data_IF_336212943891
#
_entry.id   IF_336212943891
#
_cell.length_a   1.000
_cell.length_b   1.000
_cell.length_c   1.000
_cell.angle_alpha   90.00
_cell.angle_beta   90.00
_cell.angle_gamma   90.00
#
_symmetry.space_group_name_H-M   'P 1'
#
loop_
_entity.id
_entity.type
_entity.pdbx_description
1 polymer ?
#
# COMPACT_ATOMS: atom_id res chain seq x y z
N UNK A 1 -52.73 -61.15 19.48
CA UNK A 1 -53.58 -60.22 18.99
C UNK A 1 -53.21 -59.29 19.31
N UNK A 2 -51.97 -58.01 18.48
CA UNK A 2 -51.42 -56.78 19.36
C UNK A 2 -52.53 -55.57 18.36
N UNK A 3 -52.30 -54.75 18.96
CA UNK A 3 -53.51 -53.39 18.60
C UNK A 3 -52.46 -52.90 18.02
N UNK A 4 -52.98 -52.44 16.51
CA UNK A 4 -52.85 -51.32 15.78
C UNK A 4 -52.49 -49.81 16.17
N UNK A 5 -51.27 -49.18 16.40
CA UNK A 5 -50.89 -47.89 16.75
C UNK A 5 -51.05 -47.49 14.76
N UNK A 6 -51.81 -46.49 14.79
CA UNK A 6 -52.37 -44.92 13.38
C UNK A 6 -50.81 -44.20 13.89
N UNK A 7 -49.71 -44.38 12.46
CA UNK A 7 -49.25 -43.06 12.69
C UNK A 7 -49.45 -41.68 12.32
N UNK A 8 -50.33 -40.66 12.84
CA UNK A 8 -50.21 -39.45 11.91
C UNK A 8 -49.55 -38.78 10.96
N UNK A 9 -49.53 -38.21 9.91
CA UNK A 9 -48.38 -37.78 9.21
C UNK A 9 -49.06 -36.94 9.56
N UNK A 10 -47.58 -35.62 9.59
CA UNK A 10 -47.51 -34.11 9.75
C UNK A 10 -47.13 -33.85 8.42
N UNK A 11 -47.89 -32.92 7.74
CA UNK A 11 -48.06 -32.32 6.83
C UNK A 11 -46.73 -31.28 7.15
N UNK A 12 -45.49 -31.33 6.47
CA UNK A 12 -44.46 -29.82 6.29
C UNK A 12 -45.13 -29.04 5.62
N UNK A 13 -46.02 -27.80 5.95
CA UNK A 13 -45.56 -26.54 4.95
C UNK A 13 -44.76 -26.15 4.52
N UNK A 14 -43.93 -26.12 3.28
CA UNK A 14 -43.29 -25.33 2.45
C UNK A 14 -43.62 -23.89 2.17
N UNK A 15 -42.55 -22.84 3.25
CA UNK A 15 -42.80 -20.99 2.51
C UNK A 15 -42.14 -20.98 1.97
N UNK A 16 -42.09 -20.23 0.71
CA UNK A 16 -41.64 -19.55 -0.13
C UNK A 16 -40.52 -18.72 0.11
N UNK A 17 -38.82 -19.37 -0.33
CA UNK A 17 -38.04 -18.09 -0.16
C UNK A 17 -37.99 -17.08 -0.93
N UNK A 18 -38.03 -15.86 -0.25
CA UNK A 18 -38.41 -14.56 -0.78
C UNK A 18 -37.16 -14.42 -1.74
N UNK A 19 -37.50 -14.05 -3.60
CA UNK A 19 -36.41 -12.91 -3.56
C UNK A 19 -35.02 -12.54 -3.81
N UNK A 20 -34.52 -12.63 -4.13
CA UNK A 20 -32.90 -11.93 -4.99
C UNK A 20 -33.28 -10.68 -4.71
N UNK A 21 -32.77 -9.70 -4.20
CA UNK A 21 -32.34 -8.29 -4.20
C UNK A 21 -31.15 -8.30 -5.04
N UNK A 22 -31.77 -7.90 -6.48
CA UNK A 22 -30.53 -7.23 -7.24
C UNK A 22 -30.05 -6.30 -6.87
N UNK A 23 -28.90 -6.14 -6.75
CA UNK A 23 -27.87 -4.91 -6.56
C UNK A 23 -27.90 -4.02 -7.75
N UNK A 24 -29.02 -2.91 -7.52
CA UNK A 24 -28.66 -1.62 -8.06
C UNK A 24 -26.88 -1.26 -8.19
N UNK A 25 -26.88 -1.14 -9.55
CA UNK A 25 -25.07 -0.89 -9.98
C UNK A 25 -25.85 0.86 -10.21
N UNK A 26 -25.73 1.53 -9.47
CA UNK A 26 -25.97 3.05 -9.11
C UNK A 26 -24.79 3.42 -9.96
N UNK A 27 -24.75 4.27 -11.07
CA UNK A 27 -24.05 5.03 -11.75
C UNK A 27 -23.32 6.09 -10.88
N UNK A 28 -22.35 5.85 -9.92
CA UNK A 28 -21.99 7.20 -9.12
C UNK A 28 -20.73 7.68 -9.77
N UNK A 29 -21.43 8.97 -9.97
CA UNK A 29 -20.43 10.10 -10.42
C UNK A 29 -19.11 10.11 -9.28
N UNK A 30 -18.34 10.50 -10.00
CA UNK A 30 -16.80 10.76 -9.27
C UNK A 30 -16.88 11.91 -7.78
N UNK A 31 -16.72 11.01 -7.20
CA UNK A 31 -16.81 11.38 -5.59
C UNK A 31 -15.22 11.56 -5.36
N UNK A 32 -14.36 12.84 -5.71
CA UNK A 32 -12.96 12.79 -5.16
C UNK A 32 -13.53 12.88 -3.44
N UNK A 33 -12.50 11.24 -2.92
CA UNK A 33 -13.02 11.13 -1.33
C UNK A 33 -12.64 12.58 -0.72
N UNK A 34 -13.80 12.95 -0.38
CA UNK A 34 -13.43 14.35 0.50
C UNK A 34 -12.62 14.27 1.89
N UNK A 35 -11.73 15.49 1.94
CA UNK A 35 -10.76 15.59 3.39
C UNK A 35 -11.84 15.20 4.28
N UNK A 36 -11.51 14.47 5.10
CA UNK A 36 -12.01 13.86 6.53
C UNK A 36 -12.09 14.65 7.64
N UNK A 37 -10.95 15.81 7.54
CA UNK A 37 -10.54 16.64 8.40
C UNK A 37 -10.89 18.24 8.01
N UNK A 38 -11.97 18.68 7.29
CA UNK A 38 -12.16 20.40 6.26
C UNK A 38 -11.66 21.15 7.20
N UNK A 39 -11.88 21.13 8.63
CA UNK A 39 -11.55 21.96 9.46
C UNK A 39 -9.87 22.54 10.00
N UNK A 40 -9.36 21.00 9.68
CA UNK A 40 -7.86 21.14 10.09
C UNK A 40 -7.19 21.62 9.37
N UNK A 41 -6.36 22.45 9.50
CA UNK A 41 -5.74 23.93 8.75
C UNK A 41 -4.46 23.18 8.46
N UNK A 42 -3.63 21.91 9.34
CA UNK A 42 -2.01 21.73 8.77
C UNK A 42 -2.66 20.33 8.41
N UNK A 43 -1.31 19.33 7.22
CA UNK A 43 -0.07 20.81 7.16
C UNK A 43 -0.85 21.44 6.41
N UNK A 44 0.47 22.69 6.48
CA UNK A 44 0.19 24.03 4.79
C UNK A 44 1.52 23.39 4.27
N UNK A 45 1.33 23.81 3.02
CA UNK A 45 2.65 24.08 1.96
C UNK A 45 3.45 24.47 2.11
N UNK A 46 3.97 25.28 2.94
CA UNK A 46 5.22 25.85 3.70
C UNK A 46 5.39 24.64 5.10
N UNK A 47 4.91 24.52 5.81
CA UNK A 47 5.81 23.14 6.62
C UNK A 47 5.78 21.90 5.71
N UNK A 48 4.41 21.55 4.78
CA UNK A 48 5.50 20.41 4.21
C UNK A 48 7.27 20.68 3.17
N UNK A 49 6.64 21.84 3.19
CA UNK A 49 8.64 22.41 2.15
C UNK A 49 9.44 22.46 3.23
N UNK A 50 9.38 22.87 4.30
CA UNK A 50 10.27 23.08 5.70
C UNK A 50 10.47 22.03 6.53
N UNK A 51 9.52 20.53 6.73
CA UNK A 51 9.84 19.87 7.10
C UNK A 51 10.66 18.77 5.95
N UNK A 52 10.17 18.93 4.83
CA UNK A 52 11.48 17.91 3.93
C UNK A 52 12.71 18.74 3.93
N UNK A 53 12.69 20.07 3.71
CA UNK A 53 14.11 20.10 3.66
C UNK A 53 15.03 19.97 4.51
N UNK A 54 14.06 20.11 5.93
CA UNK A 54 14.85 20.16 7.54
C UNK A 54 15.31 18.60 7.18
N UNK A 55 14.42 17.25 6.86
CA UNK A 55 14.70 16.07 6.76
C UNK A 55 16.13 15.36 5.44
N UNK A 56 15.81 16.04 4.81
CA UNK A 56 17.11 16.34 3.52
C UNK A 56 18.39 16.84 4.05
N UNK A 57 18.70 17.95 4.56
CA UNK A 57 19.58 18.38 5.74
C UNK A 57 19.92 17.46 6.61
N UNK A 58 19.31 16.73 7.49
CA UNK A 58 19.71 15.92 8.43
C UNK A 58 20.10 14.48 7.84
N UNK A 59 19.51 13.79 6.69
CA UNK A 59 19.57 12.74 6.36
C UNK A 59 20.51 12.24 5.43
N UNK A 60 20.03 13.61 3.95
CA UNK A 60 20.62 13.15 2.73
C UNK A 60 18.70 12.87 2.07
N UNK A 61 18.96 12.50 1.26
CA UNK A 61 17.94 12.09 0.20
C UNK A 61 18.57 10.29 0.26
N UNK A 62 17.63 9.26 1.16
CA UNK A 62 17.61 7.90 1.24
C UNK A 62 17.80 7.21 -0.30
N UNK A 63 19.11 6.24 -0.15
CA UNK A 63 19.69 5.64 -1.35
C UNK A 63 18.90 4.62 -1.58
N UNK A 64 17.58 4.03 -0.60
CA UNK A 64 16.76 2.88 -1.30
C UNK A 64 15.88 3.75 -2.12
N UNK A 65 15.58 4.87 -2.55
CA UNK A 65 15.08 5.75 -3.17
C UNK A 65 15.19 6.36 -4.53
N UNK A 66 16.95 6.58 -4.25
CA UNK A 66 17.06 7.02 -5.25
C UNK A 66 17.27 6.74 -6.76
N UNK A 67 16.81 5.49 -7.21
CA UNK A 67 16.28 5.22 -8.17
C UNK A 67 14.74 5.35 -8.71
N UNK A 68 13.86 5.42 -7.86
CA UNK A 68 12.88 6.12 -8.16
C UNK A 68 12.37 7.49 -7.88
N UNK A 69 13.29 8.14 -7.71
CA UNK A 69 13.37 9.59 -7.45
C UNK A 69 14.17 10.32 -9.13
N UNK A 70 14.91 9.67 -8.91
CA UNK A 70 15.35 9.83 -10.93
C UNK A 70 14.68 9.07 -11.96
N UNK A 71 13.79 8.28 -11.74
CA UNK A 71 12.91 7.55 -12.46
C UNK A 71 11.51 8.64 -12.48
N UNK A 72 11.41 9.84 -12.02
CA UNK A 72 10.56 10.27 -11.46
C UNK A 72 11.10 11.41 -11.79
N UNK A 73 11.94 12.10 -11.90
CA UNK A 73 12.50 13.46 -12.62
C UNK A 73 12.65 13.41 -14.36
N UNK A 74 13.24 12.21 -14.83
CA UNK A 74 13.50 11.77 -16.47
C UNK A 74 12.16 11.58 -16.99
N UNK A 75 11.21 11.18 -16.22
CA UNK A 75 9.56 11.07 -16.79
C UNK A 75 8.95 12.56 -16.97
N UNK A 76 9.12 13.38 -16.05
CA UNK A 76 8.43 14.81 -16.55
C UNK A 76 9.13 15.52 -17.34
N UNK A 77 8.61 16.23 -18.07
CA UNK A 77 9.47 17.44 -18.82
C UNK A 77 9.46 18.88 -17.88
N UNK A 78 9.87 20.15 -18.75
CA UNK A 78 10.19 20.71 -18.01
C UNK A 78 8.99 21.55 -17.68
N UNK A 79 8.16 21.34 -18.02
CA UNK A 79 6.38 21.51 -17.60
C UNK A 79 5.93 20.74 -16.96
N UNK A 80 6.53 20.04 -16.24
CA UNK A 80 5.82 18.51 -15.51
C UNK A 80 5.39 17.49 -15.88
N UNK A 81 4.72 17.46 -17.72
CA UNK A 81 3.81 16.80 -18.43
C UNK A 81 5.00 15.45 -18.34
N UNK A 82 4.34 14.51 -18.84
CA UNK A 82 4.92 13.00 -18.61
C UNK A 82 5.51 12.46 -19.41
N UNK A 83 6.15 12.19 -19.56
CA UNK A 83 7.06 11.58 -20.83
C UNK A 83 7.39 9.93 -20.89
N UNK A 84 6.55 9.43 -21.72
CA UNK A 84 6.47 8.01 -22.14
C UNK A 84 8.32 7.30 -22.35
N UNK A 85 8.97 7.01 -20.98
CA UNK A 85 10.07 6.27 -21.53
C UNK A 85 10.12 4.70 -21.91
N UNK A 86 11.22 4.79 -22.53
CA UNK A 86 11.40 2.84 -22.81
C UNK A 86 11.10 1.92 -21.81
N UNK A 87 10.20 0.93 -22.03
CA UNK A 87 9.79 0.18 -21.72
C UNK A 87 11.11 -0.75 -20.30
N UNK A 88 12.31 -0.85 -20.90
CA UNK A 88 13.54 -1.60 -20.82
C UNK A 88 14.30 -1.38 -19.95
N UNK A 89 14.19 -0.08 -19.04
CA UNK A 89 14.82 -0.24 -17.50
C UNK A 89 13.73 -0.05 -16.46
N UNK A 90 12.38 -0.19 -16.63
CA UNK A 90 11.56 -0.30 -15.74
C UNK A 90 11.33 -1.61 -14.58
N UNK A 91 11.61 -1.50 -13.38
CA UNK A 91 10.75 -3.06 -13.23
C UNK A 91 8.94 -3.40 -13.40
N UNK A 92 8.50 -4.19 -13.58
CA UNK A 92 7.20 -4.31 -14.16
C UNK A 92 6.42 -4.05 -12.78
N UNK A 93 5.11 -3.88 -13.58
CA UNK A 93 4.20 -3.74 -12.27
C UNK A 93 3.68 -4.75 -11.59
N UNK A 94 4.14 -5.58 -11.93
CA UNK A 94 3.58 -6.72 -11.34
C UNK A 94 4.66 -7.36 -10.29
N UNK A 95 5.41 -7.17 -10.84
CA UNK A 95 7.04 -7.70 -9.78
C UNK A 95 6.82 -6.49 -8.58
N UNK A 96 6.87 -5.04 -8.67
CA UNK A 96 6.51 -4.04 -8.00
C UNK A 96 5.65 -4.48 -6.87
N UNK A 97 4.44 -4.92 -7.61
CA UNK A 97 3.09 -4.82 -6.38
C UNK A 97 3.09 -6.23 -5.37
N UNK A 98 4.13 -7.23 -6.32
CA UNK A 98 4.55 -8.38 -5.57
C UNK A 98 5.35 -8.43 -4.44
N UNK A 99 6.61 -7.36 -4.85
CA UNK A 99 7.13 -6.46 -3.80
C UNK A 99 6.76 -6.23 -2.43
N UNK A 100 5.94 -5.00 -2.88
CA UNK A 100 4.90 -4.48 -1.68
C UNK A 100 4.44 -5.45 -1.20
N UNK A 101 3.68 -6.72 -1.39
CA UNK A 101 2.89 -7.59 -0.54
C UNK A 101 3.89 -8.41 0.04
N UNK A 102 5.22 -8.51 -0.19
CA UNK A 102 6.09 -9.01 0.51
C UNK A 102 6.84 -8.49 1.62
N UNK A 103 6.35 -6.82 1.56
CA UNK A 103 7.15 -6.09 2.56
C UNK A 103 6.02 -6.07 3.88
N UNK A 104 5.18 -6.61 3.05
CA UNK A 104 3.84 -6.36 4.67
C UNK A 104 4.70 -7.03 6.14
N UNK A 105 4.35 -6.66 6.46
CA UNK A 105 4.52 -7.07 8.35
C UNK A 105 6.03 -7.75 8.06
N UNK A 106 7.08 -7.21 7.37
CA UNK A 106 8.36 -7.26 7.71
C UNK A 106 9.31 -6.55 7.92
N UNK A 107 11.08 -7.24 7.87
CA UNK A 107 11.90 -6.11 7.33
C UNK A 107 12.27 -6.09 5.75
N UNK A 108 12.47 -4.85 5.65
CA UNK A 108 13.14 -4.32 4.01
C UNK A 108 14.29 -5.53 3.47
N UNK A 109 14.94 -6.22 4.39
CA UNK A 109 16.12 -7.34 3.81
C UNK A 109 15.39 -8.63 3.90
N UNK A 110 14.28 -9.05 4.59
CA UNK A 110 13.90 -10.45 4.24
C UNK A 110 13.06 -9.81 3.56
N UNK A 111 12.16 -8.69 3.05
CA UNK A 111 11.34 -8.68 2.12
C UNK A 111 11.95 -8.96 0.76
N UNK A 112 13.32 -8.16 0.68
CA UNK A 112 14.05 -8.22 -0.38
C UNK A 112 14.41 -10.09 -0.89
N UNK A 113 14.92 -10.85 0.29
CA UNK A 113 15.60 -11.75 0.04
C UNK A 113 14.46 -12.85 -0.25
N UNK A 114 13.28 -12.60 0.47
CA UNK A 114 11.91 -13.97 -0.25
C UNK A 114 11.49 -13.06 -1.52
N UNK A 115 11.60 -11.82 -1.99
CA UNK A 115 11.65 -11.92 -3.43
C UNK A 115 12.31 -12.50 -3.93
N UNK A 116 13.75 -12.26 -4.20
CA UNK A 116 14.46 -12.93 -4.83
C UNK A 116 14.88 -14.40 -4.58
N UNK A 117 14.41 -14.67 -3.56
CA UNK A 117 13.98 -16.33 -3.52
C UNK A 117 13.03 -17.14 -4.57
N UNK A 118 11.93 -16.23 -4.54
CA UNK A 118 10.55 -16.35 -4.96
C UNK A 118 11.29 -16.58 -6.34
N UNK A 119 11.56 -15.34 -7.08
CA UNK A 119 11.70 -15.49 -8.45
C UNK A 119 13.07 -16.56 -9.18
N UNK A 120 13.74 -16.82 -7.93
CA UNK A 120 14.62 -18.23 -8.40
C UNK A 120 14.68 -19.60 -8.31
N UNK A 121 13.44 -19.74 -7.46
CA UNK A 121 12.34 -20.64 -7.03
C UNK A 121 11.73 -20.50 -8.57
N UNK A 122 11.01 -19.47 -8.97
CA UNK A 122 9.83 -19.74 -9.79
C UNK A 122 10.48 -18.46 -10.98
N UNK A 123 11.02 -18.40 -11.89
CA UNK A 123 11.60 -17.18 -12.82
C UNK A 123 10.24 -16.64 -13.57
N UNK A 124 9.40 -17.36 -14.14
CA UNK A 124 8.09 -16.54 -14.75
C UNK A 124 6.84 -16.24 -13.73
N UNK A 125 5.81 -15.51 -13.71
CA UNK A 125 4.43 -15.51 -12.99
C UNK A 125 3.47 -16.90 -13.36
N UNK A 126 3.95 -17.51 -14.36
CA UNK A 126 3.58 -18.71 -14.94
C UNK A 126 3.68 -19.70 -14.18
N UNK A 127 5.00 -19.87 -13.75
CA UNK A 127 5.50 -20.71 -12.95
C UNK A 127 4.72 -20.73 -11.45
N UNK A 128 4.76 -19.52 -10.63
CA UNK A 128 4.34 -19.40 -9.74
C UNK A 128 3.03 -19.17 -9.67
N UNK A 129 2.01 -19.36 -10.65
CA UNK A 129 0.75 -19.87 -10.77
C UNK A 129 0.67 -20.82 -10.65
N UNK A 130 0.93 -21.98 -11.59
CA UNK A 130 1.40 -23.63 -11.81
C UNK A 130 1.84 -23.88 -10.59
N UNK A 131 2.27 -23.29 -9.79
CA UNK A 131 3.44 -23.86 -8.08
C UNK A 131 2.29 -24.70 -7.22
N UNK A 132 2.42 -25.49 -6.43
CA UNK A 132 1.54 -25.95 -5.44
C UNK A 132 2.32 -24.96 -4.72
N UNK A 133 0.84 -24.64 -3.76
CA UNK A 133 0.90 -23.10 -2.92
C UNK A 133 2.16 -23.56 -1.60
N UNK A 134 2.37 -24.39 -1.20
CA UNK A 134 3.54 -24.77 -0.37
C UNK A 134 5.05 -25.01 -0.74
N UNK A 135 5.25 -25.20 -1.69
CA UNK A 135 6.55 -24.68 -2.37
C UNK A 135 6.63 -22.79 -2.71
N UNK A 136 5.38 -22.43 -2.78
CA UNK A 136 5.50 -20.53 -2.27
C UNK A 136 5.96 -20.29 -1.58
N UNK A 137 5.03 -21.50 -0.14
CA UNK A 137 5.67 -20.80 0.78
C UNK A 137 6.96 -21.03 1.55
N UNK A 138 7.27 -22.20 1.09
CA UNK A 138 8.86 -22.27 1.18
C UNK A 138 9.48 -21.10 1.03
N UNK A 139 9.48 -20.97 -0.67
CA UNK A 139 10.45 -19.75 -0.90
C UNK A 139 10.08 -18.70 -0.44
N UNK A 140 9.14 -18.05 0.13
CA UNK A 140 9.07 -16.73 0.37
C UNK A 140 9.05 -16.88 2.34
N UNK A 141 9.37 -18.00 3.18
CA UNK A 141 9.17 -17.98 4.00
C UNK A 141 9.96 -16.98 5.30
N UNK A 142 11.37 -16.54 4.91
CA UNK A 142 12.17 -15.77 5.38
C UNK A 142 11.23 -14.27 5.46
N UNK A 143 10.37 -14.26 4.49
CA UNK A 143 9.36 -12.65 4.35
C UNK A 143 8.59 -12.55 5.80
N UNK A 144 8.23 -13.76 6.14
CA UNK A 144 6.89 -14.04 7.23
C UNK A 144 5.57 -14.08 6.69
N UNK A 145 4.89 -14.39 7.29
CA UNK A 145 3.19 -14.61 6.97
C UNK A 145 3.35 -15.67 5.45
N UNK A 146 3.96 -16.53 5.32
CA UNK A 146 4.34 -16.93 3.99
C UNK A 146 3.07 -17.39 3.52
N UNK A 147 2.53 -18.13 4.63
CA UNK A 147 0.74 -18.64 3.72
C UNK A 147 0.00 -17.73 3.04
N UNK A 148 -0.30 -17.19 3.76
CA UNK A 148 -0.98 -15.64 3.34
C UNK A 148 -0.58 -14.64 2.28
N UNK A 149 1.12 -14.53 2.05
CA UNK A 149 1.58 -13.88 1.01
C UNK A 149 1.44 -14.62 -0.40
N UNK A 150 1.87 -16.29 0.19
CA UNK A 150 1.32 -17.11 -0.89
C UNK A 150 -0.12 -17.17 -1.48
N UNK A 151 -1.04 -17.41 -0.77
CA UNK A 151 -2.53 -17.29 -0.83
C UNK A 151 -2.33 -15.50 -1.51
N UNK A 152 -2.22 -14.80 -1.17
CA UNK A 152 -2.54 -13.34 -1.91
C UNK A 152 -1.97 -13.32 -3.16
N UNK A 153 -0.70 -13.80 -3.52
CA UNK A 153 -0.29 -14.08 -4.70
C UNK A 153 -0.69 -14.65 -5.83
N UNK A 154 -1.50 -16.18 -5.25
CA UNK A 154 -1.79 -17.15 -6.03
C UNK A 154 -2.76 -16.69 -6.89
N UNK A 155 -3.76 -15.81 -5.54
CA UNK A 155 -5.00 -15.27 -5.91
C UNK A 155 -5.44 -14.12 -7.09
N UNK A 156 -4.20 -13.06 -6.50
CA UNK A 156 -3.89 -11.85 -7.34
C UNK A 156 -3.51 -12.51 -9.27
N UNK A 157 -2.77 -13.43 -9.37
CA UNK A 157 -2.12 -14.44 -10.43
C UNK A 157 -3.59 -14.77 -11.32
N UNK A 158 -4.19 -15.33 -10.83
CA UNK A 158 -5.30 -16.48 -10.68
C UNK A 158 -6.43 -15.32 -11.73
N UNK A 159 -6.76 -14.31 -10.49
CA UNK A 159 -7.58 -13.15 -11.04
C UNK A 159 -7.52 -12.10 -12.51
N UNK A 160 -5.70 -11.98 -12.36
CA UNK A 160 -5.30 -11.05 -13.44
C UNK A 160 -5.40 -12.34 -15.12
N UNK A 161 -4.95 -13.76 -15.41
CA UNK A 161 -5.51 -14.36 -15.70
C UNK A 161 -6.69 -14.66 -16.52
N UNK A 162 -7.50 -14.87 -15.61
CA UNK A 162 -9.04 -15.11 -15.54
C UNK A 162 -9.55 -13.91 -16.55
N UNK A 163 -9.48 -12.33 -16.13
CA UNK A 163 -10.11 -11.26 -16.12
C UNK A 163 -9.12 -10.68 -17.93
N UNK A 164 -7.85 -10.89 -17.28
CA UNK A 164 -6.75 -10.02 -18.38
C UNK A 164 -6.31 -11.33 -19.60
N UNK A 165 -6.55 -12.39 -19.40
CA UNK A 165 -5.91 -13.20 -19.94
C UNK A 165 -4.01 -13.40 -19.97
N UNK A 166 -3.25 -12.32 -19.53
CA UNK A 166 -1.95 -11.94 -19.26
C UNK A 166 -2.29 -11.76 -17.55
N UNK A 167 -0.52 -12.56 -17.03
CA UNK A 167 0.06 -12.05 -15.91
C UNK A 167 1.14 -10.95 -16.84
N UNK A 168 -0.17 -9.59 -16.66
CA UNK A 168 0.69 -8.61 -16.69
C UNK A 168 0.19 -6.93 -16.06
N UNK A 169 0.24 -6.26 -15.57
CA UNK A 169 -0.19 -4.75 -15.07
C UNK A 169 0.64 -3.92 -15.26
N UNK A 170 0.78 -3.90 -16.68
CA UNK A 170 1.67 -2.89 -17.47
C UNK A 170 0.23 -1.70 -18.06
N UNK A 171 -0.73 -2.10 -18.23
CA UNK A 171 -1.98 -1.74 -18.62
C UNK A 171 -2.45 -0.30 -17.65
N UNK A 172 -2.03 -0.53 -16.03
CA UNK A 172 -2.06 -0.11 -15.67
C UNK A 172 -1.12 1.39 -15.77
N UNK A 173 -0.49 1.69 -16.35
CA UNK A 173 0.42 2.75 -16.44
C UNK A 173 -0.48 3.94 -17.25
N UNK A 174 -1.63 3.64 -18.19
CA UNK A 174 -2.68 4.02 -18.91
C UNK A 174 -3.50 4.37 -18.32
N UNK A 175 -4.64 4.18 -17.00
CA UNK A 175 -5.14 4.17 -16.29
C UNK A 175 -5.23 5.66 -15.39
N UNK A 176 -6.36 6.13 -15.19
CA UNK A 176 -5.92 7.49 -13.53
C UNK A 176 -5.97 7.05 -12.71
N UNK A 177 -5.53 7.66 -11.55
CA UNK A 177 -5.30 6.98 -10.22
C UNK A 177 -6.58 6.27 -9.83
N UNK A 178 -7.65 7.03 -9.78
CA UNK A 178 -8.88 6.43 -9.54
C UNK A 178 -9.39 5.05 -9.99
N UNK A 179 -9.20 4.93 -11.47
CA UNK A 179 -9.33 3.72 -11.98
C UNK A 179 -8.19 2.55 -11.42
N UNK A 180 -6.97 3.00 -11.69
CA UNK A 180 -5.90 2.23 -10.74
C UNK A 180 -6.39 1.54 -9.41
N UNK A 181 -7.33 2.76 -8.57
CA UNK A 181 -7.53 2.12 -7.56
C UNK A 181 -8.26 1.13 -7.40
N UNK A 182 -9.17 1.53 -7.98
CA UNK A 182 -10.67 0.89 -8.06
C UNK A 182 -10.15 -0.80 -8.90
N UNK A 183 -9.19 -1.09 -10.05
CA UNK A 183 -8.88 -2.22 -9.91
C UNK A 183 -7.96 -2.94 -9.13
N UNK A 184 -6.96 -2.46 -8.67
CA UNK A 184 -6.54 -2.87 -7.88
C UNK A 184 -7.09 -3.51 -6.34
N UNK A 185 -8.25 -2.51 -5.93
CA UNK A 185 -8.52 -2.43 -4.83
C UNK A 185 -9.82 -3.86 -4.89
N UNK A 186 -9.93 -4.57 -6.25
CA UNK A 186 -10.60 -5.99 -6.06
C UNK A 186 -9.69 -6.99 -6.15
N UNK A 187 -8.26 -6.89 -5.62
CA UNK A 187 -7.69 -8.14 -5.74
C UNK A 187 -7.42 -8.48 -3.98
N UNK A 188 -7.94 -9.92 -3.66
CA UNK A 188 -8.16 -10.05 -1.64
C UNK A 188 -6.39 -9.78 -1.56
N UNK A 189 -5.93 -9.14 -0.45
CA UNK A 189 -4.62 -8.63 0.11
C UNK A 189 -4.13 -7.46 -0.46
N UNK A 190 -4.83 -6.73 -1.50
CA UNK A 190 -4.33 -5.49 -1.90
C UNK A 190 -5.15 -4.66 -0.99
N UNK A 191 -4.46 -3.79 -0.09
CA UNK A 191 -5.29 -2.57 0.91
C UNK A 191 -4.89 -1.57 0.32
N UNK A 192 -5.78 -0.54 1.13
CA UNK A 192 -5.01 1.26 0.29
C UNK A 192 -3.92 1.39 0.04
N UNK A 193 -3.44 0.59 1.65
CA UNK A 193 -1.37 1.69 1.75
C UNK A 193 -0.97 0.46 0.58
N UNK A 194 -0.85 -0.45 -0.09
CA UNK A 194 -0.89 -1.25 -0.68
C UNK A 194 -0.72 -0.90 -1.82
N UNK A 195 -2.14 -0.12 -2.70
CA UNK A 195 -1.85 0.60 -3.65
C UNK A 195 -1.85 1.74 -4.06
N UNK A 196 -1.59 2.53 -2.22
CA UNK A 196 -0.50 3.86 -2.41
C UNK A 196 1.00 3.51 -2.76
N UNK A 197 1.18 2.74 -2.47
CA UNK A 197 2.57 2.25 -2.99
C UNK A 197 2.75 1.90 -3.97
N UNK A 198 2.01 1.03 -4.92
CA UNK A 198 2.37 0.82 -6.27
C UNK A 198 1.79 2.18 -6.78
N UNK A 199 1.03 2.85 -6.60
CA UNK A 199 0.77 4.06 -7.17
C UNK A 199 2.03 5.14 -7.33
N UNK A 200 2.68 5.45 -5.82
CA UNK A 200 3.65 5.78 -5.79
C UNK A 200 5.04 5.66 -5.99
N UNK A 201 5.53 4.08 -5.95
CA UNK A 201 6.99 3.68 -6.63
C UNK A 201 6.79 2.91 -8.00
N UNK A 202 5.99 2.85 -8.19
CA UNK A 202 6.11 1.65 -9.79
C UNK A 202 5.65 2.37 -10.84
N UNK A 203 3.96 3.25 -10.47
CA UNK A 203 3.04 4.18 -11.40
C UNK A 203 3.64 5.52 -11.08
N UNK A 204 4.20 5.98 -10.90
CA UNK A 204 5.30 7.17 -10.34
C UNK A 204 3.77 8.53 -9.99
N UNK A 205 2.90 8.17 -9.56
CA UNK A 205 1.69 8.62 -9.47
C UNK A 205 2.00 9.65 -8.29
N UNK A 206 0.89 10.73 -7.74
CA UNK A 206 1.23 11.46 -7.16
C UNK A 206 0.52 11.27 -5.57
N UNK A 207 0.79 10.44 -4.97
CA UNK A 207 0.01 9.49 -4.02
C UNK A 207 0.96 9.44 -2.82
N UNK A 208 0.30 9.72 -1.50
CA UNK A 208 1.28 9.64 -0.34
C UNK A 208 1.03 8.50 1.02
N UNK A 209 1.66 7.17 0.66
CA UNK A 209 1.29 6.16 1.46
C UNK A 209 1.34 6.53 2.78
N UNK A 210 0.43 6.02 3.98
CA UNK A 210 0.34 5.99 5.10
C UNK A 210 1.01 5.21 5.90
N UNK A 211 2.22 5.12 6.10
CA UNK A 211 2.25 3.70 7.06
C UNK A 211 2.39 4.09 8.50
N UNK A 212 3.17 2.60 9.16
CA UNK A 212 3.00 3.46 10.89
C UNK A 212 3.89 4.52 11.16
N UNK A 213 4.94 4.44 10.45
CA UNK A 213 6.22 5.51 10.72
C UNK A 213 5.56 7.00 9.92
N UNK A 214 4.86 7.01 9.06
CA UNK A 214 4.16 8.58 8.60
C UNK A 214 2.87 8.91 9.57
N UNK A 215 2.53 7.71 9.87
CA UNK A 215 0.88 7.82 11.14
C UNK A 215 1.95 8.65 12.20
N UNK A 216 2.27 7.78 12.84
CA UNK A 216 3.05 8.62 14.37
C UNK A 216 3.79 9.51 14.42
N UNK A 217 4.33 9.72 13.17
CA UNK A 217 4.79 11.46 12.86
C UNK A 217 3.78 12.00 12.43
N UNK A 218 2.87 12.23 11.73
CA UNK A 218 1.80 13.06 10.98
C UNK A 218 1.26 13.66 12.65
N UNK A 219 0.76 12.23 13.25
CA UNK A 219 0.06 12.85 14.85
C UNK A 219 1.13 13.76 15.76
N UNK A 220 2.26 13.04 15.59
CA UNK A 220 2.87 13.81 17.01
C UNK A 220 3.56 15.22 16.35
N UNK A 221 3.52 16.01 14.66
CA UNK A 221 3.27 16.78 14.78
C UNK A 221 1.66 17.89 14.55
N UNK A 222 1.09 17.17 14.57
CA UNK A 222 -0.50 17.34 14.77
C UNK A 222 -0.41 18.04 13.61
N UNK A 223 -0.66 17.35 12.33
CA UNK A 223 -0.83 16.93 11.06
C UNK A 223 -2.20 16.53 11.18
N UNK A 224 -2.66 15.84 11.36
CA UNK A 224 -4.26 15.34 11.52
C UNK A 224 -4.40 15.22 13.36
N UNK A 225 -5.77 15.72 13.41
CA UNK A 225 -6.06 15.26 14.33
C UNK A 225 -6.01 13.86 15.34
N UNK A 226 -5.71 14.16 16.79
CA UNK A 226 -5.44 12.98 17.75
C UNK A 226 -6.20 11.54 17.65
N UNK A 227 -7.61 11.97 17.06
CA UNK A 227 -8.53 11.08 17.07
C UNK A 227 -8.39 10.23 15.81
N UNK A 228 -7.72 10.77 14.66
CA UNK A 228 -7.54 10.24 13.59
C UNK A 228 -6.78 8.95 13.14
N UNK A 229 -7.46 7.85 12.47
CA UNK A 229 -7.03 6.41 11.75
C UNK A 229 -6.02 6.56 10.78
N UNK A 230 -5.37 5.48 10.49
CA UNK A 230 -4.80 5.46 9.21
C UNK A 230 -4.77 5.87 7.86
N UNK A 231 -6.76 5.65 7.78
CA UNK A 231 -6.95 5.79 6.44
C UNK A 231 -7.66 7.48 6.20
N UNK A 232 -8.18 7.98 7.12
CA UNK A 232 -8.71 8.92 7.02
C UNK A 232 -7.21 10.28 7.05
N UNK A 233 -6.56 9.39 8.13
CA UNK A 233 -4.64 10.28 8.15
C UNK A 233 -4.41 10.32 6.37
N UNK A 234 -4.66 9.48 5.49
CA UNK A 234 -3.84 9.04 4.36
C UNK A 234 -5.03 10.22 3.54
N UNK A 235 -6.53 10.16 3.49
CA UNK A 235 -7.07 10.81 2.66
C UNK A 235 -6.69 12.66 3.03
N UNK A 236 -6.69 12.86 4.63
CA UNK A 236 -6.12 14.38 4.34
C UNK A 236 -5.02 14.43 3.78
N UNK A 237 -3.84 14.11 4.10
CA UNK A 237 -2.39 14.18 4.16
C UNK A 237 -2.17 14.31 2.29
N UNK A 238 -2.92 13.24 1.68
CA UNK A 238 -2.88 13.24 0.03
C UNK A 238 -3.15 14.58 -0.47
N UNK A 239 -4.62 15.35 0.08
CA UNK A 239 -5.08 16.73 -0.24
C UNK A 239 -4.30 18.21 0.61
N UNK A 240 -3.78 17.73 1.51
CA UNK A 240 -3.00 18.62 2.05
C UNK A 240 -1.68 19.17 1.70
N UNK A 241 -0.95 18.01 1.41
CA UNK A 241 0.59 17.97 0.81
C UNK A 241 0.50 18.06 -1.03
N UNK A 242 1.34 19.19 -0.88
CA UNK A 242 1.35 19.44 -2.66
C UNK A 242 2.27 18.23 -3.13
N UNK A 243 1.47 18.36 -4.76
CA UNK A 243 1.91 17.08 -5.31
C UNK A 243 3.30 16.46 -6.01
N UNK A 244 4.02 18.07 -5.98
CA UNK A 244 5.36 17.48 -5.74
C UNK A 244 6.28 17.52 -5.02
N UNK A 245 5.67 17.72 -3.59
CA UNK A 245 6.57 17.38 -2.55
C UNK A 245 6.58 15.71 -2.15
N UNK A 246 4.92 15.10 -2.37
CA UNK A 246 4.57 13.73 -1.78
C UNK A 246 5.41 12.89 -1.95
N UNK A 247 5.96 12.53 -3.11
CA UNK A 247 7.58 11.45 -2.98
C UNK A 247 8.88 12.06 -2.00
N UNK A 248 9.58 13.11 -2.04
CA UNK A 248 10.28 13.45 -1.27
C UNK A 248 10.12 13.11 -0.11
N UNK A 249 9.04 13.91 0.62
CA UNK A 249 8.81 14.27 1.83
C UNK A 249 8.25 12.89 2.34
N UNK A 250 7.52 11.39 2.31
CA UNK A 250 6.91 10.43 2.41
C UNK A 250 8.08 9.36 2.26
N UNK A 251 9.41 9.56 1.52
CA UNK A 251 10.43 8.68 1.34
C UNK A 251 11.17 9.25 2.55
N UNK A 252 11.38 10.56 3.23
CA UNK A 252 12.29 11.43 4.22
C UNK A 252 11.66 10.70 5.75
N UNK A 253 9.70 11.00 5.32
CA UNK A 253 9.38 11.05 6.85
C UNK A 253 9.51 8.94 7.07
N UNK A 254 9.02 8.58 6.28
CA UNK A 254 9.44 6.85 6.37
C UNK A 254 11.04 6.56 6.94
N UNK A 255 12.16 7.48 6.15
CA UNK A 255 13.49 7.10 6.55
C UNK A 255 13.44 7.31 8.10
N UNK A 256 12.84 8.66 8.21
CA UNK A 256 13.33 9.31 10.01
C UNK A 256 12.46 8.64 10.96
N UNK A 257 11.24 8.02 10.62
CA UNK A 257 10.81 7.10 11.35
C UNK A 257 11.40 5.36 11.72
N UNK A 258 11.77 5.04 11.01
CA UNK A 258 12.99 3.85 11.00
C UNK A 258 14.36 4.40 12.30
N UNK A 259 14.61 5.51 11.95
CA UNK A 259 15.98 5.83 12.35
C UNK A 259 15.70 6.77 14.20
N UNK A 260 14.66 7.69 14.23
CA UNK A 260 14.56 8.53 15.27
C UNK A 260 13.77 7.89 16.37
N UNK A 261 14.04 7.70 17.37
CA UNK A 261 13.28 7.45 18.67
C UNK A 261 12.13 8.08 19.08
N UNK A 262 12.33 9.50 18.93
CA UNK A 262 11.88 10.33 19.79
C UNK A 262 10.34 10.80 19.02
N UNK A 263 10.03 10.26 17.60
CA UNK A 263 8.96 10.35 16.87
C UNK A 263 7.95 9.16 17.11
N UNK A 264 8.84 8.10 17.31
CA UNK A 264 7.76 6.74 17.35
C UNK A 264 7.88 6.39 18.68
N UNK A 265 6.80 5.82 19.60
CA UNK A 265 7.25 5.46 20.50
C UNK A 265 7.73 3.66 20.46
N UNK A 266 8.59 3.85 20.36
CA UNK A 266 8.75 2.27 19.84
C UNK A 266 8.40 0.93 21.42
N UNK A 267 7.47 0.36 21.55
CA UNK A 267 7.21 -0.90 21.91
C UNK A 267 8.39 -1.85 21.82
N UNK A 268 9.54 -1.81 23.11
CA UNK A 268 10.16 -3.47 22.71
C UNK A 268 11.68 -2.89 22.36
N UNK A 269 12.85 -3.84 23.42
CA UNK A 269 13.93 -3.74 23.17
C UNK A 269 14.81 -3.78 22.03
N UNK A 270 15.25 -2.17 21.04
CA UNK A 270 16.33 -2.69 20.51
C UNK A 270 17.63 -1.55 21.23
N UNK A 271 18.80 -2.18 21.40
CA UNK A 271 19.79 -1.66 21.77
C UNK A 271 20.49 -1.15 20.23
N UNK A 272 20.09 0.34 20.38
CA UNK A 272 21.06 1.01 19.82
C UNK A 272 21.74 2.02 20.37
N UNK A 273 22.65 3.02 20.06
CA UNK A 273 23.58 3.82 20.44
C UNK A 273 22.74 4.96 20.29
N UNK A 274 23.10 5.75 21.81
CA UNK A 274 22.52 7.34 22.01
C UNK A 274 22.86 7.76 21.00
N UNK A 275 21.93 8.36 20.12
CA UNK A 275 22.02 9.56 19.33
C UNK A 275 21.67 11.09 20.47
N UNK A 276 22.67 11.94 20.49
CA UNK A 276 22.20 12.98 21.55
C UNK A 276 20.93 13.25 21.23
N UNK A 277 20.34 13.71 22.27
CA UNK A 277 18.76 13.41 22.22
C UNK A 277 17.87 14.60 21.91
N UNK A 278 19.28 15.77 21.33
CA UNK A 278 18.36 17.14 21.34
C UNK A 278 18.24 17.30 19.53
N UNK A 279 18.95 16.21 18.38
CA UNK A 279 19.17 16.60 17.29
C UNK A 279 18.11 16.59 16.49
N UNK A 280 16.75 15.75 16.91
CA UNK A 280 15.73 15.31 15.86
C UNK A 280 15.03 16.87 15.21
N UNK A 281 14.83 17.05 14.17
CA UNK A 281 14.83 18.22 13.06
C UNK A 281 13.15 18.10 13.30
N UNK A 282 12.37 17.54 13.32
CA UNK A 282 11.22 17.56 13.48
C UNK A 282 10.53 18.25 14.97
N UNK A 283 11.54 18.18 15.96
CA UNK A 283 10.69 18.79 17.04
C UNK A 283 10.43 20.30 17.58
N UNK A 284 10.88 20.59 16.09
CA UNK A 284 9.88 22.21 16.52
C UNK A 284 9.03 22.47 15.52
N UNK A 285 8.45 21.26 15.09
CA UNK A 285 7.29 21.37 14.12
C UNK A 285 5.85 20.33 15.70
N UNK A 286 6.10 20.02 16.65
CA UNK A 286 5.31 19.70 17.57
C UNK A 286 4.61 20.08 17.91
N UNK A 287 3.70 19.93 18.40
CA UNK A 287 2.54 20.71 19.41
C UNK A 287 2.46 20.29 20.83
#
# INVERSE_FOLDING_TARGET
MPKSGKRKQAEVEQKPKSATKSAKISNGLKETAKDPYPNHPRPTAEECLSVRDDLLAFHGFPKEFAEYRKQRLISRDADGTRISEPSDLKESVLDGLVRTLLSQNTTEVNSQKAFACLKSAFPTWEDVLAAESTCIEDAIRCGGLARTKASCIKNLLRCLLEKKEKLCLEYLRDLSVDEIKAELSHYKGIGPKTVACVLMFQLQQDDFPVDTHVFEIAKAMGWVPVEADRNKTYLHLNQRIPNELKFDLNCLLFTHGKLCRKCIKKGGNQQGKESDDNSCPLLRYRM
#
